data_IF_342001067369
#
_entry.id   IF_342001067369
#
_cell.length_a   1.000
_cell.length_b   1.000
_cell.length_c   1.000
_cell.angle_alpha   90.00
_cell.angle_beta   90.00
_cell.angle_gamma   90.00
#
_symmetry.space_group_name_H-M   'P 1'
#
loop_
_entity.id
_entity.type
_entity.pdbx_description
1 polymer ?
#
# COMPACT_ATOMS: atom_id res chain seq x y z
N UNK A 1 -26.14 16.88 -10.73
CA UNK A 1 -25.18 16.15 -11.65
C UNK A 1 -25.54 14.80 -11.32
N UNK A 2 -25.17 14.34 -12.50
CA UNK A 2 -24.86 12.56 -12.32
C UNK A 2 -23.07 12.33 -11.75
N UNK A 3 -22.92 11.99 -10.96
CA UNK A 3 -21.62 11.21 -10.05
C UNK A 3 -21.10 10.58 -11.78
N UNK A 4 -20.12 10.70 -12.07
CA UNK A 4 -18.88 10.57 -12.95
C UNK A 4 -18.69 8.94 -12.72
N UNK A 5 -19.23 7.68 -13.60
CA UNK A 5 -18.97 6.38 -12.94
C UNK A 5 -17.70 6.17 -12.67
N UNK A 6 -16.92 6.21 -12.94
CA UNK A 6 -15.24 6.44 -12.61
C UNK A 6 -14.77 7.00 -11.04
N UNK A 7 -15.73 8.05 -10.37
CA UNK A 7 -15.55 8.98 -9.22
C UNK A 7 -16.39 7.75 -8.03
N UNK A 8 -17.16 6.87 -8.47
CA UNK A 8 -17.75 6.15 -7.50
C UNK A 8 -17.09 5.24 -6.51
N UNK A 9 -17.04 5.18 -5.68
CA UNK A 9 -15.99 3.83 -4.57
C UNK A 9 -17.20 2.65 -5.11
N UNK A 10 -16.30 1.35 -4.08
CA UNK A 10 -16.71 0.20 -4.41
C UNK A 10 -18.21 -0.26 -3.99
N UNK A 11 -18.34 0.50 -2.57
CA UNK A 11 -19.91 0.47 -1.74
C UNK A 11 -20.86 1.00 -2.66
N UNK A 12 -20.69 2.20 -3.73
CA UNK A 12 -21.21 2.83 -4.31
C UNK A 12 -21.89 2.32 -5.67
N UNK A 13 -20.62 1.75 -6.15
CA UNK A 13 -21.07 0.83 -6.71
C UNK A 13 -21.45 -0.81 -6.78
N UNK A 14 -21.28 -1.31 -6.14
CA UNK A 14 -22.16 -2.60 -5.48
C UNK A 14 -23.53 -2.23 -5.48
N UNK A 15 -23.83 -1.20 -4.61
CA UNK A 15 -25.28 -0.93 -4.29
C UNK A 15 -26.39 -0.65 -5.56
N UNK A 16 -25.54 0.53 -6.49
CA UNK A 16 -26.13 0.41 -7.73
C UNK A 16 -26.54 -0.91 -8.38
N UNK A 17 -25.31 -1.64 -8.94
CA UNK A 17 -25.47 -3.26 -9.28
C UNK A 17 -26.75 -3.23 -8.27
N UNK A 18 -26.93 -3.76 -7.21
CA UNK A 18 -28.00 -4.52 -6.31
C UNK A 18 -29.24 -4.16 -7.00
N UNK A 19 -29.18 -2.47 -6.83
CA UNK A 19 -30.60 -1.85 -7.23
C UNK A 19 -30.77 -1.70 -8.62
N UNK A 20 -30.21 -1.99 -9.75
CA UNK A 20 -30.33 -2.38 -10.91
C UNK A 20 -30.17 -0.89 -11.63
N UNK A 21 -29.43 0.27 -10.81
CA UNK A 21 -28.96 1.29 -11.72
C UNK A 21 -28.16 1.53 -12.09
N UNK A 22 -26.81 0.75 -12.21
CA UNK A 22 -25.96 0.62 -12.91
C UNK A 22 -25.73 -1.08 -13.45
N UNK A 23 -24.64 -0.86 -14.29
CA UNK A 23 -24.51 -2.76 -14.80
C UNK A 23 -22.93 -2.26 -14.19
N UNK A 24 -22.16 -3.88 -13.77
CA UNK A 24 -21.07 -4.02 -13.97
C UNK A 24 -20.36 -3.79 -15.17
N UNK A 25 -21.09 -3.65 -16.47
CA UNK A 25 -20.81 -3.18 -18.21
C UNK A 25 -20.52 -2.20 -18.00
N UNK A 26 -21.33 -1.53 -17.92
CA UNK A 26 -21.19 0.21 -17.62
C UNK A 26 -20.05 0.55 -16.73
N UNK A 27 -19.65 0.20 -15.77
CA UNK A 27 -18.74 0.43 -14.69
C UNK A 27 -17.56 -0.21 -14.98
N UNK A 28 -16.97 -1.19 -15.78
CA UNK A 28 -15.32 -1.45 -16.52
C UNK A 28 -15.42 -0.48 -17.73
N UNK A 29 -16.61 -0.08 -18.70
CA UNK A 29 -15.99 0.78 -19.59
C UNK A 29 -15.94 1.83 -19.24
N UNK A 30 -16.72 2.54 -18.07
CA UNK A 30 -16.44 3.93 -17.69
C UNK A 30 -14.89 3.76 -16.97
N UNK A 31 -14.54 3.11 -16.73
CA UNK A 31 -12.65 2.25 -16.34
C UNK A 31 -11.76 2.83 -17.40
N UNK A 32 -12.36 1.57 -18.27
CA UNK A 32 -11.09 1.72 -19.58
C UNK A 32 -11.25 2.83 -20.37
N UNK A 33 -12.27 3.75 -20.66
CA UNK A 33 -12.60 5.36 -21.14
C UNK A 33 -11.62 5.72 -20.04
N UNK A 34 -11.75 5.42 -19.26
CA UNK A 34 -10.79 6.67 -18.29
C UNK A 34 -8.89 6.56 -18.30
N UNK A 35 -8.72 5.17 -18.08
CA UNK A 35 -7.51 4.90 -18.21
C UNK A 35 -7.14 5.17 -19.83
N UNK A 36 -7.89 4.60 -20.76
CA UNK A 36 -7.62 5.75 -22.54
C UNK A 36 -7.14 7.12 -22.25
N UNK A 37 -7.64 8.04 -21.47
CA UNK A 37 -7.73 9.19 -22.07
C UNK A 37 -7.09 9.58 -20.85
N UNK A 38 -6.59 9.15 -20.11
CA UNK A 38 -5.50 9.80 -18.73
C UNK A 38 -3.76 8.88 -18.82
N UNK A 39 -4.24 7.35 -18.86
CA UNK A 39 -2.33 6.83 -18.28
C UNK A 39 -1.72 7.25 -18.91
N UNK A 40 -1.79 7.77 -20.10
CA UNK A 40 -0.47 8.15 -21.57
C UNK A 40 0.33 9.41 -20.33
N UNK A 41 -0.65 10.14 -19.38
CA UNK A 41 0.35 10.97 -18.91
C UNK A 41 0.53 10.23 -17.56
N UNK A 42 0.41 9.30 -16.72
CA UNK A 42 0.15 8.89 -15.17
C UNK A 42 1.27 7.69 -15.79
N UNK A 43 0.87 6.58 -16.49
CA UNK A 43 1.98 5.63 -16.44
C UNK A 43 2.04 4.65 -15.19
N UNK A 44 0.24 4.48 -14.94
CA UNK A 44 0.07 3.41 -13.93
C UNK A 44 -0.40 1.91 -14.56
N UNK A 45 -0.67 1.62 -15.76
CA UNK A 45 -0.65 0.59 -15.88
C UNK A 45 0.42 -0.57 -16.64
N UNK A 46 1.17 -1.42 -16.63
CA UNK A 46 1.83 -2.06 -17.45
C UNK A 46 1.33 -3.34 -18.24
N UNK A 47 0.16 -3.75 -17.74
CA UNK A 47 -0.75 -4.45 -18.80
C UNK A 47 -1.77 -4.33 -18.84
N UNK A 48 -2.98 -4.71 -19.54
CA UNK A 48 -4.29 -4.36 -19.28
C UNK A 48 -4.78 -5.44 -19.83
N UNK A 49 -5.92 -6.50 -19.52
CA UNK A 49 -6.68 -7.01 -19.81
C UNK A 49 -8.22 -7.02 -20.61
N UNK A 50 -8.57 -5.62 -21.34
CA UNK A 50 -9.88 -5.06 -21.48
C UNK A 50 -11.03 -6.32 -21.84
N UNK A 51 -10.36 -7.50 -22.05
CA UNK A 51 -11.58 -8.31 -23.26
C UNK A 51 -11.98 -9.43 -21.95
N UNK A 52 -10.88 -9.70 -21.37
CA UNK A 52 -11.14 -10.60 -19.95
C UNK A 52 -12.17 -9.54 -19.29
N UNK A 53 -11.88 -8.53 -18.71
CA UNK A 53 -12.10 -7.25 -18.05
C UNK A 53 -14.25 -7.64 -18.26
N UNK A 54 -14.37 -7.28 -19.83
CA UNK A 54 -15.16 -7.24 -19.96
C UNK A 54 -16.29 -8.37 -19.72
N UNK A 55 -15.34 -9.48 -20.19
CA UNK A 55 -15.64 -10.99 -20.00
C UNK A 55 -16.56 -10.76 -18.14
N UNK A 56 -15.86 -10.74 -17.33
CA UNK A 56 -16.06 -10.82 -16.17
C UNK A 56 -17.23 -9.91 -15.60
N UNK A 57 -17.19 -8.62 -15.92
CA UNK A 57 -18.64 -7.64 -15.95
C UNK A 57 -19.70 -8.51 -16.41
N UNK A 58 -19.78 -8.29 -17.50
CA UNK A 58 -21.06 -9.61 -18.14
C UNK A 58 -21.54 -10.73 -17.29
N UNK A 59 -20.46 -11.21 -16.95
CA UNK A 59 -20.84 -12.40 -16.14
C UNK A 59 -21.11 -12.19 -14.52
N UNK A 60 -20.93 -10.77 -14.01
CA UNK A 60 -21.03 -10.44 -12.77
C UNK A 60 -22.95 -9.51 -13.08
N UNK A 61 -22.78 -9.30 -13.87
CA UNK A 61 -24.12 -8.41 -14.67
C UNK A 61 -25.36 -9.48 -13.99
N UNK A 62 -24.84 -10.88 -14.72
CA UNK A 62 -26.15 -12.04 -14.93
C UNK A 62 -26.20 -12.16 -13.45
N UNK A 63 -25.36 -12.40 -12.91
CA UNK A 63 -25.20 -12.95 -11.08
C UNK A 63 -25.87 -11.93 -10.68
N UNK A 64 -25.81 -10.45 -10.79
CA UNK A 64 -26.77 -9.40 -10.28
C UNK A 64 -28.18 -9.80 -10.52
N UNK A 65 -28.53 -9.80 -11.74
CA UNK A 65 -30.15 -9.37 -12.14
C UNK A 65 -30.43 -10.64 -11.44
N UNK A 66 -29.52 -11.74 -11.12
CA UNK A 66 -30.45 -13.23 -10.66
C UNK A 66 -30.50 -13.24 -9.37
N UNK A 67 -30.01 -12.07 -8.58
CA UNK A 67 -29.78 -11.79 -6.92
C UNK A 67 -28.92 -12.76 -6.55
N UNK A 68 -27.77 -13.40 -7.00
CA UNK A 68 -26.72 -14.28 -6.35
C UNK A 68 -25.23 -13.98 -6.89
N UNK A 69 -25.13 -12.50 -6.13
CA UNK A 69 -23.73 -12.03 -6.56
C UNK A 69 -22.85 -12.69 -5.38
N UNK A 70 -21.66 -12.98 -6.02
CA UNK A 70 -20.77 -13.93 -4.94
C UNK A 70 -19.87 -12.96 -3.92
N UNK A 71 -19.92 -11.79 -4.05
CA UNK A 71 -19.59 -10.75 -2.77
C UNK A 71 -20.42 -9.29 -2.74
N UNK A 72 -19.79 -8.35 -2.10
CA UNK A 72 -20.04 -7.18 -2.25
C UNK A 72 -19.07 -6.31 -3.19
N UNK A 73 -18.17 -6.50 -3.63
CA UNK A 73 -17.24 -6.41 -4.98
C UNK A 73 -17.23 -7.51 -6.12
N UNK A 74 -18.56 -8.03 -6.36
CA UNK A 74 -18.63 -8.86 -7.44
C UNK A 74 -18.92 -7.69 -8.40
N UNK A 75 -18.08 -7.75 -9.52
CA UNK A 75 -19.02 -6.99 -10.67
C UNK A 75 -17.51 -5.51 -10.18
N UNK A 76 -17.05 -5.52 -9.29
CA UNK A 76 -16.31 -4.40 -8.61
C UNK A 76 -14.74 -3.93 -9.62
N UNK A 77 -14.64 -3.26 -10.57
CA UNK A 77 -13.10 -3.25 -11.14
C UNK A 77 -11.96 -3.07 -10.39
N UNK A 78 -11.15 -3.66 -10.48
CA UNK A 78 -10.28 -3.86 -9.36
C UNK A 78 -8.60 -4.10 -10.31
N UNK A 79 -7.54 -3.44 -9.50
CA UNK A 79 -6.13 -3.56 -10.36
C UNK A 79 -5.26 -4.57 -9.61
N UNK A 80 -4.00 -5.09 -9.80
CA UNK A 80 -3.12 -5.64 -9.17
C UNK A 80 -2.11 -5.54 -9.70
N UNK A 81 -1.30 -5.13 -8.66
CA UNK A 81 0.56 -4.84 -8.56
C UNK A 81 1.15 -5.35 -9.23
N UNK A 82 2.33 -5.06 -10.09
CA UNK A 82 2.74 -6.35 -10.99
C UNK A 82 4.15 -7.10 -10.27
N UNK A 83 4.01 -7.15 -9.33
CA UNK A 83 4.70 -8.08 -8.12
C UNK A 83 3.78 -9.30 -8.18
N UNK A 84 2.24 -9.12 -7.86
CA UNK A 84 1.90 -10.67 -7.14
C UNK A 84 1.14 -11.62 -8.50
N UNK A 85 1.35 -12.12 -8.59
CA UNK A 85 1.22 -13.50 -9.93
C UNK A 85 -0.59 -13.38 -9.93
N UNK A 86 -0.73 -13.48 -10.95
CA UNK A 86 -1.92 -13.67 -11.74
C UNK A 86 -1.90 -14.64 -12.80
N UNK A 87 -2.65 -15.86 -12.86
CA UNK A 87 -2.47 -16.85 -13.94
C UNK A 87 -3.06 -16.13 -14.99
N UNK A 88 -2.34 -16.51 -16.44
CA UNK A 88 -2.66 -16.16 -17.81
C UNK A 88 -2.23 -14.95 -17.89
N UNK A 89 -1.36 -14.15 -16.67
CA UNK A 89 -0.99 -12.39 -17.28
C UNK A 89 0.27 -12.67 -16.50
N UNK A 90 1.22 -11.98 -17.82
CA UNK A 90 2.71 -11.62 -17.52
C UNK A 90 2.63 -10.81 -15.87
N UNK A 91 3.81 -11.28 -15.06
CA UNK A 91 4.21 -11.09 -13.55
C UNK A 91 5.68 -10.30 -14.06
N UNK A 92 5.86 -9.05 -15.01
CA UNK A 92 7.20 -8.99 -15.15
C UNK A 92 7.68 -7.92 -14.09
N UNK A 93 7.31 -7.74 -12.52
CA UNK A 93 8.33 -7.60 -11.54
C UNK A 93 8.80 -5.76 -11.80
N UNK A 94 8.16 -5.11 -12.78
CA UNK A 94 9.41 -3.92 -13.07
C UNK A 94 10.38 -4.58 -13.66
N UNK A 95 10.88 -5.41 -14.48
CA UNK A 95 12.29 -5.46 -14.61
C UNK A 95 12.21 -6.06 -15.58
N UNK A 96 13.08 -5.85 -17.10
CA UNK A 96 13.46 -6.57 -17.86
C UNK A 96 14.55 -7.97 -17.96
N UNK A 97 14.45 -8.45 -16.61
CA UNK A 97 14.99 -10.19 -16.35
C UNK A 97 13.94 -11.27 -16.60
N UNK A 98 12.92 -10.45 -16.31
CA UNK A 98 11.81 -11.18 -16.61
C UNK A 98 11.24 -11.64 -17.73
N UNK A 99 11.49 -13.17 -18.10
CA UNK A 99 10.84 -13.62 -19.45
C UNK A 99 9.20 -13.50 -19.22
N UNK A 100 8.71 -12.67 -20.48
CA UNK A 100 7.34 -12.32 -20.59
C UNK A 100 6.67 -13.48 -20.91
N UNK A 101 7.46 -14.40 -21.90
CA UNK A 101 6.92 -15.69 -22.20
C UNK A 101 7.02 -16.74 -20.98
N UNK A 102 7.23 -16.73 -19.93
CA UNK A 102 6.98 -17.45 -18.90
C UNK A 102 5.30 -18.21 -18.90
N UNK A 103 5.28 -19.41 -18.42
CA UNK A 103 3.95 -20.16 -18.77
C UNK A 103 3.31 -19.44 -17.04
N UNK A 104 3.00 -18.33 -16.88
CA UNK A 104 2.08 -17.59 -15.58
C UNK A 104 1.08 -18.46 -15.03
N UNK A 105 1.49 -19.63 -14.42
CA UNK A 105 0.36 -20.95 -14.28
C UNK A 105 -0.65 -20.90 -13.02
N UNK A 106 -0.24 -19.90 -12.35
CA UNK A 106 -0.79 -19.76 -10.55
C UNK A 106 -0.99 -18.26 -10.12
N UNK A 107 -2.03 -18.35 -9.66
CA UNK A 107 -2.22 -16.85 -8.93
C UNK A 107 -1.79 -16.98 -7.44
N UNK A 108 -1.24 -16.03 -7.10
CA UNK A 108 -1.08 -15.43 -5.97
C UNK A 108 -2.41 -15.46 -5.25
N UNK A 109 -2.53 -16.12 -3.49
CA UNK A 109 -3.54 -16.25 -3.08
C UNK A 109 -4.40 -14.85 -2.93
N UNK A 110 -3.74 -13.47 -3.03
CA UNK A 110 -4.93 -12.06 -3.09
C UNK A 110 -5.48 -12.21 -4.24
N UNK A 111 -4.79 -13.07 -5.62
CA UNK A 111 -5.67 -12.83 -6.95
C UNK A 111 -6.63 -14.20 -7.08
N UNK A 112 -6.37 -15.01 -6.11
CA UNK A 112 -7.47 -16.37 -6.46
C UNK A 112 -8.67 -15.59 -5.27
N UNK A 113 -8.52 -15.35 -4.31
CA UNK A 113 -9.59 -14.49 -3.47
C UNK A 113 -10.77 -13.55 -4.21
N UNK A 114 -9.59 -12.57 -4.99
CA UNK A 114 -10.07 -11.38 -6.10
C UNK A 114 -11.13 -12.05 -7.24
N UNK A 115 -10.96 -13.23 -7.62
CA UNK A 115 -11.72 -13.99 -9.12
C UNK A 115 -12.74 -14.87 -7.95
N UNK A 116 -12.45 -15.20 -7.13
CA UNK A 116 -13.53 -16.11 -6.01
C UNK A 116 -15.06 -15.10 -6.17
N UNK A 117 -14.14 -13.82 -5.11
CA UNK A 117 -15.40 -12.97 -5.15
C UNK A 117 -15.86 -12.08 -6.13
N UNK A 118 -15.51 -12.70 -7.64
CA UNK A 118 -16.32 -11.74 -8.62
C UNK A 118 -15.64 -10.63 -8.96
N UNK A 119 -14.47 -10.07 -8.35
CA UNK A 119 -14.04 -8.60 -8.59
C UNK A 119 -13.60 -8.54 -10.44
N UNK A 120 -13.84 -7.75 -11.19
CA UNK A 120 -13.61 -7.43 -11.86
C UNK A 120 -11.86 -7.12 -12.40
N UNK A 121 -10.87 -7.99 -12.82
CA UNK A 121 -9.91 -7.63 -12.63
C UNK A 121 -9.46 -6.72 -13.93
N UNK A 122 -8.99 -5.63 -13.94
CA UNK A 122 -8.40 -4.79 -14.81
C UNK A 122 -7.17 -4.62 -15.72
N UNK A 123 -5.88 -5.31 -14.62
CA UNK A 123 -4.64 -5.29 -15.33
C UNK A 123 -3.50 -5.12 -14.20
N UNK A 124 -2.28 -5.08 -14.70
CA UNK A 124 -1.35 -5.17 -13.62
C UNK A 124 -0.53 -3.88 -13.59
N UNK A 125 -0.28 -3.54 -12.27
CA UNK A 125 -0.16 -1.88 -12.33
C UNK A 125 1.25 -1.73 -12.10
N UNK A 126 2.11 -0.89 -12.19
CA UNK A 126 3.66 -0.12 -12.23
C UNK A 126 3.88 -0.32 -11.30
N UNK A 127 5.63 -1.14 -11.26
CA UNK A 127 6.04 -1.30 -10.00
C UNK A 127 7.75 -0.80 -10.24
N UNK A 128 8.85 -0.44 -9.33
CA UNK A 128 10.34 -0.17 -9.62
C UNK A 128 10.20 -1.73 -9.29
N UNK A 129 11.71 -2.07 -10.41
CA UNK A 129 11.65 -3.11 -10.27
C UNK A 129 12.33 -4.30 -9.14
N UNK A 130 11.40 -5.14 -9.28
CA UNK A 130 11.20 -6.39 -7.90
C UNK A 130 10.65 -5.57 -6.86
N UNK A 131 9.97 -3.57 -6.30
CA UNK A 131 9.45 -3.77 -5.34
C UNK A 131 10.46 -2.81 -4.77
N UNK A 132 12.20 -2.67 -5.01
CA UNK A 132 12.92 -2.64 -4.46
C UNK A 132 13.05 -0.91 -3.59
N UNK A 133 12.19 0.06 -4.17
CA UNK A 133 12.65 1.15 -3.46
C UNK A 133 11.22 2.17 -3.55
N UNK A 134 10.98 3.48 -2.80
CA UNK A 134 10.10 3.79 -2.22
C UNK A 134 9.39 5.13 -3.69
N UNK A 135 9.89 4.89 -4.97
CA UNK A 135 9.61 5.83 -6.31
C UNK A 135 9.26 4.48 -6.85
N UNK A 136 8.35 4.97 -7.98
CA UNK A 136 7.73 4.20 -9.00
C UNK A 136 8.49 4.31 -9.91
N UNK A 137 9.80 3.99 -10.35
CA UNK A 137 10.44 4.13 -11.90
C UNK A 137 11.40 2.68 -12.21
N UNK A 138 11.08 2.25 -13.18
CA UNK A 138 11.92 0.87 -13.64
C UNK A 138 12.95 1.22 -15.05
N UNK A 139 13.70 0.13 -15.41
CA UNK A 139 14.08 -0.12 -16.68
C UNK A 139 13.55 -0.08 -17.32
N UNK A 140 11.95 -0.87 -17.19
CA UNK A 140 11.00 -1.86 -18.13
C UNK A 140 10.09 -0.86 -18.31
N UNK A 141 9.54 -0.09 -17.24
CA UNK A 141 8.08 0.44 -17.48
C UNK A 141 8.56 2.28 -17.71
N UNK A 142 9.48 2.82 -17.29
CA UNK A 142 9.73 4.49 -17.13
C UNK A 142 9.19 4.76 -16.00
N UNK A 143 8.64 5.58 -15.74
CA UNK A 143 8.15 6.75 -14.04
C UNK A 143 6.82 6.55 -14.57
N UNK A 144 6.13 6.44 -12.91
CA UNK A 144 4.76 6.53 -12.44
C UNK A 144 4.91 8.04 -12.01
N UNK A 145 3.68 8.59 -12.69
CA UNK A 145 3.47 10.09 -12.28
C UNK A 145 2.04 10.30 -10.97
N UNK A 146 2.43 11.11 -10.28
CA UNK A 146 1.35 11.68 -9.25
C UNK A 146 0.26 12.00 -9.78
N UNK A 147 -1.25 11.74 -9.95
CA UNK A 147 -2.08 12.60 -10.44
C UNK A 147 -2.67 13.55 -9.98
N UNK A 148 -1.90 14.36 -8.84
CA UNK A 148 -2.06 15.45 -8.27
C UNK A 148 -1.43 16.33 -8.52
N UNK A 149 -0.17 16.04 -8.49
CA UNK A 149 0.71 16.77 -9.56
C UNK A 149 1.66 15.88 -10.58
N UNK A 150 1.47 16.01 -12.24
CA UNK A 150 2.37 14.93 -12.97
C UNK A 150 3.97 15.28 -12.68
N UNK A 151 4.16 16.48 -12.50
CA UNK A 151 5.94 16.52 -11.59
C UNK A 151 6.38 15.93 -11.19
N UNK A 152 5.42 15.04 -10.30
CA UNK A 152 5.51 15.00 -8.79
C UNK A 152 5.52 12.92 -9.13
N UNK A 153 6.30 12.52 -7.78
CA UNK A 153 6.06 10.87 -8.04
C UNK A 153 5.01 10.45 -7.45
N UNK A 154 4.30 8.94 -7.87
CA UNK A 154 3.43 8.90 -7.33
C UNK A 154 3.63 8.21 -6.16
N UNK A 155 5.08 7.88 -5.45
CA UNK A 155 5.37 7.37 -4.28
C UNK A 155 5.73 5.95 -4.76
N UNK A 156 6.20 4.99 -3.65
CA UNK A 156 6.29 3.38 -4.25
C UNK A 156 6.37 2.81 -3.29
N UNK A 157 6.74 1.03 -3.52
CA UNK A 157 6.85 1.13 -5.01
C UNK A 157 5.48 0.41 -5.38
N UNK A 158 4.35 0.64 -5.02
CA UNK A 158 2.60 0.58 -5.15
C UNK A 158 2.38 1.61 -5.79
N UNK A 159 3.46 2.41 -6.86
CA UNK A 159 2.72 3.57 -6.94
C UNK A 159 2.00 3.52 -8.52
N UNK A 160 2.03 2.27 -9.49
CA UNK A 160 0.83 2.35 -10.22
C UNK A 160 -0.16 2.01 -9.95
N UNK A 161 -0.47 1.42 -8.94
CA UNK A 161 -1.86 1.03 -7.74
C UNK A 161 -2.00 2.28 -7.52
N UNK A 162 -1.44 3.01 -6.68
CA UNK A 162 -2.00 4.43 -5.96
C UNK A 162 -2.41 5.79 -6.87
N UNK A 163 -1.60 5.70 -8.07
CA UNK A 163 -1.58 6.46 -9.26
C UNK A 163 -3.41 6.06 -10.00
N UNK A 164 -3.45 4.92 -10.53
CA UNK A 164 -4.86 3.93 -10.71
C UNK A 164 -5.95 4.36 -9.72
N UNK A 165 -6.07 4.44 -8.61
CA UNK A 165 -6.87 4.29 -7.53
C UNK A 165 -7.12 6.22 -7.41
N UNK A 166 -6.00 6.78 -7.70
CA UNK A 166 -6.40 8.31 -7.16
C UNK A 166 -6.96 9.08 -8.15
N UNK A 167 -6.37 8.61 -9.60
CA UNK A 167 -7.43 9.37 -10.52
C UNK A 167 -8.47 8.50 -11.05
N UNK A 168 -9.35 7.64 -11.13
CA UNK A 168 -10.85 7.05 -10.94
C UNK A 168 -10.08 6.02 -12.18
N UNK A 169 -9.12 5.36 -12.30
CA UNK A 169 -8.88 4.60 -13.09
C UNK A 169 -8.74 2.78 -12.24
N UNK A 170 -9.91 2.55 -11.70
CA UNK A 170 -10.29 1.72 -10.74
C UNK A 170 -10.56 2.43 -9.22
N UNK A 171 -11.50 2.07 -8.66
CA UNK A 171 -12.02 2.08 -6.89
C UNK A 171 -10.89 1.18 -6.15
N UNK A 172 -10.53 0.31 -6.63
CA UNK A 172 -10.02 -0.69 -5.87
C UNK A 172 -8.13 -1.16 -6.71
N UNK A 173 -7.58 -1.53 -5.63
CA UNK A 173 -6.30 -1.58 -5.98
C UNK A 173 -5.58 -2.84 -4.94
N UNK A 174 -4.61 -3.36 -4.97
CA UNK A 174 -4.00 -4.08 -4.70
C UNK A 174 -2.17 -3.93 -4.77
N UNK A 175 -2.23 -3.76 -3.63
CA UNK A 175 -0.52 -3.45 -3.73
C UNK A 175 0.84 -3.90 -2.41
N UNK A 176 1.60 -4.31 -2.32
CA UNK A 176 2.75 -4.68 -1.68
C UNK A 176 2.98 -3.67 -0.61
N UNK A 177 3.86 -3.70 0.50
CA UNK A 177 4.42 -2.86 1.85
C UNK A 177 5.14 -4.22 2.57
N UNK A 178 6.86 -3.87 2.16
CA UNK A 178 7.91 -4.01 2.42
C UNK A 178 9.21 -3.33 3.32
N UNK A 179 8.80 -1.71 2.90
CA UNK A 179 9.34 -0.57 3.71
C UNK A 179 8.12 0.11 3.60
N UNK A 180 7.15 0.05 3.66
CA UNK A 180 6.19 1.67 3.37
C UNK A 180 5.25 1.37 2.01
N UNK A 181 5.56 0.45 0.75
CA UNK A 181 5.51 0.31 -0.09
C UNK A 181 3.86 0.44 -0.91
N UNK A 182 3.13 -0.11 0.29
CA UNK A 182 1.20 0.61 0.33
C UNK A 182 1.33 2.16 0.52
N UNK A 183 2.03 2.38 2.18
CA UNK A 183 1.75 3.91 3.00
C UNK A 183 2.14 4.59 2.18
N UNK A 184 3.24 4.88 1.77
CA UNK A 184 3.79 5.65 0.84
C UNK A 184 3.08 6.62 -0.64
N UNK A 185 3.15 5.68 -1.39
CA UNK A 185 2.19 5.87 -2.62
C UNK A 185 0.90 6.23 -1.95
N UNK A 186 -0.17 5.92 -1.30
CA UNK A 186 -0.85 6.18 -0.46
C UNK A 186 -1.05 7.58 -0.01
N UNK A 187 -0.26 7.82 0.70
CA UNK A 187 0.51 9.43 1.53
C UNK A 187 0.39 10.10 0.49
N UNK A 188 1.20 9.76 -0.99
CA UNK A 188 1.58 10.97 -1.68
C UNK A 188 0.17 11.26 -2.70
N UNK A 189 -0.29 10.23 -2.72
CA UNK A 189 -1.64 10.12 -3.53
C UNK A 189 -3.13 10.37 -2.94
N UNK A 190 -2.91 10.63 -1.78
CA UNK A 190 -4.39 11.11 -0.96
C UNK A 190 -5.28 9.67 -0.61
N UNK A 191 -5.19 8.96 -0.17
CA UNK A 191 -5.44 7.10 -0.19
C UNK A 191 -5.64 7.06 0.90
N UNK A 192 -6.74 5.81 1.22
CA UNK A 192 -6.44 5.01 2.24
C UNK A 192 -5.53 3.91 2.02
N UNK A 193 -4.96 2.98 3.15
CA UNK A 193 -3.83 2.00 2.40
C UNK A 193 -3.49 1.30 4.03
N UNK A 194 -3.39 -0.22 3.38
CA UNK A 194 -2.54 -0.68 5.35
C UNK A 194 -1.89 -1.50 5.07
N UNK A 195 -0.23 -1.60 5.84
CA UNK A 195 0.30 -2.79 5.44
C UNK A 195 -0.45 -3.27 6.64
N UNK A 196 -1.05 -4.70 6.60
CA UNK A 196 -1.83 -5.62 7.93
C UNK A 196 -0.92 -6.12 9.39
N UNK A 197 -1.19 -6.65 9.95
CA UNK A 197 -0.42 -7.61 10.92
C UNK A 197 0.15 -8.66 10.04
N UNK A 198 1.69 -8.83 9.81
CA UNK A 198 2.53 -10.08 9.06
C UNK A 198 1.68 -11.35 9.30
N UNK A 199 1.33 -11.85 7.95
CA UNK A 199 0.42 -13.23 8.07
C UNK A 199 -0.62 -12.70 8.36
N UNK A 200 -1.33 -11.63 8.28
CA UNK A 200 -2.93 -11.28 7.78
C UNK A 200 -3.50 -11.92 6.82
N UNK A 201 -3.13 -11.04 5.56
CA UNK A 201 -3.31 -11.33 3.91
C UNK A 201 -1.63 -12.53 3.78
N UNK A 202 -2.25 -13.78 3.42
CA UNK A 202 -1.84 -14.69 2.79
C UNK A 202 -0.73 -14.03 1.89
N UNK A 203 0.50 -14.59 1.27
CA UNK A 203 1.15 -14.30 0.68
C UNK A 203 2.30 -15.33 -0.34
N UNK A 204 1.29 -15.43 -1.59
CA UNK A 204 2.82 -16.68 -2.33
C UNK A 204 3.10 -15.82 -3.81
N UNK A 205 4.08 -16.37 -4.30
CA UNK A 205 5.68 -16.90 -3.42
C UNK A 205 6.23 -16.17 -2.76
N UNK A 206 6.61 -16.89 -1.78
CA UNK A 206 7.07 -15.76 -0.23
C UNK A 206 8.46 -15.26 -1.19
N UNK A 207 7.97 -13.76 -0.35
CA UNK A 207 8.63 -12.46 -0.75
C UNK A 207 10.12 -13.30 -0.29
N UNK A 208 11.55 -12.39 -0.96
CA UNK A 208 12.73 -12.55 -1.24
C UNK A 208 12.98 -12.16 0.22
N UNK A 209 12.46 -10.66 0.75
CA UNK A 209 12.33 -10.09 2.02
C UNK A 209 11.86 -10.60 3.12
N UNK A 210 11.46 -11.06 2.41
CA UNK A 210 10.72 -12.63 4.39
C UNK A 210 9.36 -11.93 4.95
N UNK A 211 9.86 -11.74 6.54
CA UNK A 211 8.46 -11.70 6.97
C UNK A 211 8.32 -10.01 7.59
N UNK A 212 9.40 -9.32 5.93
CA UNK A 212 8.63 -7.74 6.40
C UNK A 212 7.84 -7.09 5.30
N UNK A 213 7.41 -8.31 4.53
CA UNK A 213 6.84 -7.98 3.21
C UNK A 213 5.13 -8.27 3.74
N UNK A 214 4.31 -7.43 3.33
CA UNK A 214 3.04 -7.56 3.28
C UNK A 214 2.50 -7.52 2.01
N UNK A 215 0.94 -7.94 1.69
CA UNK A 215 -0.02 -7.54 1.26
C UNK A 215 -1.13 -7.19 1.22
N UNK A 216 -1.06 -5.34 0.74
CA UNK A 216 -2.55 -4.79 1.42
C UNK A 216 -3.57 -3.86 0.07
N UNK A 217 -4.55 -3.44 0.90
CA UNK A 217 -5.56 -3.09 -0.03
C UNK A 217 -5.07 -1.64 0.20
N UNK A 218 -5.44 -0.94 -1.33
CA UNK A 218 -5.12 0.79 -1.42
C UNK A 218 -6.63 1.08 -1.86
N UNK A 219 -7.24 2.29 -1.71
CA UNK A 219 -8.33 2.65 -1.76
C UNK A 219 -9.06 4.02 -1.51
N UNK A 220 -9.74 4.40 -2.27
CA UNK A 220 -9.94 5.97 -1.90
C UNK A 220 -11.02 6.16 -0.37
N UNK A 221 -11.54 5.23 -0.35
CA UNK A 221 -12.45 5.56 1.45
C UNK A 221 -11.67 4.00 2.19
N UNK A 222 -11.68 4.53 3.20
CA UNK A 222 -11.47 3.60 4.52
C UNK A 222 -12.15 2.20 4.12
N UNK A 223 -13.83 2.32 4.32
CA UNK A 223 -14.77 1.39 3.82
C UNK A 223 -14.41 0.61 2.76
N UNK A 224 -14.07 0.94 1.75
CA UNK A 224 -13.87 0.06 0.17
C UNK A 224 -12.50 -0.72 0.51
N UNK A 225 -11.81 -0.05 1.39
CA UNK A 225 -10.50 -0.90 2.15
C UNK A 225 -10.50 -1.78 3.20
N UNK A 226 -11.51 -1.58 3.76
CA UNK A 226 -12.17 -2.53 4.66
C UNK A 226 -13.02 -4.02 4.18
N UNK A 227 -13.62 -3.45 2.85
CA UNK A 227 -14.54 -4.46 1.93
C UNK A 227 -13.44 -5.36 1.31
N UNK A 228 -12.30 -4.70 1.05
CA UNK A 228 -11.03 -5.52 -0.14
C UNK A 228 -10.99 -5.83 1.00
N UNK A 229 -9.87 -5.68 2.11
CA UNK A 229 -9.21 -6.30 2.95
C UNK A 229 -9.86 -7.58 3.98
N UNK A 230 -11.26 -7.62 4.06
CA UNK A 230 -11.86 -8.65 4.17
C UNK A 230 -12.08 -9.84 3.49
N UNK A 231 -12.38 -9.65 2.01
CA UNK A 231 -12.09 -10.70 0.98
C UNK A 231 -10.65 -11.14 0.67
N UNK A 232 -9.21 -10.36 1.24
CA UNK A 232 -7.80 -10.79 0.86
C UNK A 232 -7.10 -11.45 1.74
N UNK A 233 -7.53 -10.83 3.48
CA UNK A 233 -7.72 -11.71 4.67
C UNK A 233 -8.13 -13.60 4.77
N UNK A 234 -8.95 -14.41 3.87
CA UNK A 234 -8.96 -15.37 3.65
C UNK A 234 -8.14 -16.24 3.26
N UNK A 235 -7.74 -17.57 4.57
CA UNK A 235 -7.24 -18.12 4.10
C UNK A 235 -6.34 -19.00 3.02
N UNK A 236 -5.35 -19.16 2.97
CA UNK A 236 -4.41 -19.79 1.88
C UNK A 236 -3.96 -20.84 1.97
N UNK A 237 -3.89 -21.90 2.19
CA UNK A 237 -2.71 -23.13 2.64
C UNK A 237 -1.11 -23.06 2.22
N UNK A 238 -0.88 -22.22 1.02
CA UNK A 238 0.38 -21.83 0.23
C UNK A 238 1.06 -21.05 1.26
N UNK A 239 0.62 -20.63 1.75
CA UNK A 239 1.24 -19.63 3.39
C UNK A 239 1.45 -20.22 4.27
N UNK A 240 2.44 -20.71 4.34
CA UNK A 240 2.54 -21.13 5.94
C UNK A 240 2.64 -20.77 7.41
N UNK A 241 3.04 -18.82 6.88
CA UNK A 241 2.85 -18.04 8.28
C UNK A 241 1.69 -17.60 8.25
N UNK A 242 0.44 -17.70 7.32
CA UNK A 242 -0.93 -17.43 7.42
C UNK A 242 -1.58 -17.09 8.85
N UNK A 243 -1.86 -15.88 9.41
CA UNK A 243 -2.94 -15.81 10.71
C UNK A 243 -3.93 -15.47 9.99
N UNK A 244 -4.94 -15.48 9.30
CA UNK A 244 -5.98 -15.23 8.64
C UNK A 244 -7.51 -14.60 9.84
N UNK A 245 -7.16 -15.39 11.31
CA UNK A 245 -8.15 -15.21 12.17
C UNK A 245 -9.11 -13.57 11.82
N UNK A 246 -10.16 -13.33 11.36
CA UNK A 246 -11.26 -12.14 11.30
C UNK A 246 -12.03 -12.07 12.28
N UNK A 247 -12.89 -10.97 12.78
CA UNK A 247 -13.84 -10.89 13.48
C UNK A 247 -15.12 -11.09 12.03
N UNK A 248 -16.38 -11.48 12.41
CA UNK A 248 -17.32 -11.36 11.52
C UNK A 248 -18.36 -9.96 11.09
N UNK A 249 -17.74 -9.48 12.15
CA UNK A 249 -18.35 -7.78 12.04
C UNK A 249 -17.02 -6.65 12.13
N UNK A 250 -16.51 -7.09 11.28
CA UNK A 250 -15.16 -5.94 11.21
C UNK A 250 -15.43 -4.84 10.59
N UNK A 251 -16.65 -5.07 9.43
CA UNK A 251 -16.73 -3.82 8.64
C UNK A 251 -18.22 -2.75 9.43
N UNK A 252 -18.65 -3.55 10.26
CA UNK A 252 -19.55 -3.23 11.27
C UNK A 252 -18.93 -2.16 12.14
N UNK A 253 -17.93 -2.51 12.83
CA UNK A 253 -17.05 -2.07 14.12
C UNK A 253 -16.44 -0.40 13.27
N UNK A 254 -16.06 0.02 12.20
CA UNK A 254 -15.66 0.75 11.49
C UNK A 254 -16.83 2.66 12.21
N UNK A 255 -17.99 2.14 12.42
CA UNK A 255 -18.65 2.75 13.01
C UNK A 255 -18.76 3.44 14.92
N UNK A 256 -17.72 2.59 15.44
CA UNK A 256 -17.43 2.52 16.73
C UNK A 256 -17.17 3.59 17.20
N UNK A 257 -16.27 4.88 16.29
CA UNK A 257 -15.19 5.75 16.74
C UNK A 257 -14.39 5.33 17.43
N UNK A 258 -13.29 6.79 18.25
CA UNK A 258 -12.49 6.58 18.69
C UNK A 258 -12.84 7.21 20.18
N UNK A 259 -13.52 7.35 21.00
CA UNK A 259 -14.15 7.78 21.88
C UNK A 259 -13.40 7.34 23.04
N UNK A 260 -12.37 7.77 24.22
CA UNK A 260 -11.94 7.02 24.82
C UNK A 260 -10.34 6.29 24.66
N UNK A 261 -10.42 6.12 23.61
CA UNK A 261 -9.26 5.76 22.89
C UNK A 261 -7.56 5.98 24.01
N UNK A 262 -6.87 5.31 23.92
CA UNK A 262 -5.91 6.04 24.75
C UNK A 262 -4.68 6.08 23.25
N UNK A 263 -4.25 7.11 22.65
CA UNK A 263 -3.69 7.43 21.86
C UNK A 263 -2.06 8.36 21.94
N UNK A 264 -0.99 7.25 21.59
CA UNK A 264 0.49 7.90 21.64
C UNK A 264 0.55 8.37 20.32
N UNK A 265 0.89 9.74 20.33
CA UNK A 265 1.62 10.97 19.31
C UNK A 265 2.94 11.05 19.38
N UNK A 266 3.61 10.58 18.11
CA UNK A 266 5.23 10.20 18.23
C UNK A 266 5.25 10.90 16.52
N UNK A 267 5.90 12.48 16.66
CA UNK A 267 6.01 13.37 15.52
C UNK A 267 7.04 12.79 14.29
N UNK A 268 7.78 11.87 14.89
CA UNK A 268 9.32 11.58 14.11
C UNK A 268 9.39 10.14 14.65
N UNK A 269 8.52 9.42 15.01
CA UNK A 269 8.54 7.74 15.49
C UNK A 269 10.01 7.48 15.83
N UNK A 270 10.57 8.71 16.56
CA UNK A 270 12.04 8.03 17.12
C UNK A 270 12.90 8.44 16.45
N UNK A 271 12.87 8.28 14.86
CA UNK A 271 13.68 8.16 13.84
C UNK A 271 14.33 9.77 13.47
N UNK A 272 14.69 10.83 14.47
CA UNK A 272 15.42 11.71 14.80
C UNK A 272 16.60 11.44 15.24
N UNK A 273 17.05 10.54 15.87
CA UNK A 273 17.94 10.11 16.15
C UNK A 273 18.80 8.90 15.74
N UNK A 274 17.78 8.33 14.87
CA UNK A 274 18.30 7.66 13.58
C UNK A 274 19.19 8.16 12.54
N UNK A 275 18.65 9.20 12.09
CA UNK A 275 18.46 9.44 10.45
C UNK A 275 19.42 10.98 10.97
N UNK A 276 20.67 10.92 9.70
CA UNK A 276 21.57 12.37 10.09
C UNK A 276 21.71 12.73 8.59
N UNK A 277 21.51 13.57 8.33
CA UNK A 277 20.42 14.83 8.54
C UNK A 277 19.10 14.16 8.62
N UNK A 278 18.25 14.62 9.58
CA UNK A 278 16.74 14.52 9.70
C UNK A 278 16.42 15.67 9.45
N UNK A 279 15.31 15.30 8.94
CA UNK A 279 14.10 16.61 8.39
C UNK A 279 12.59 16.26 8.28
N UNK A 280 11.84 17.27 8.67
CA UNK A 280 10.35 17.34 8.33
C UNK A 280 9.77 18.08 7.82
N UNK A 281 8.95 18.59 6.60
CA UNK A 281 8.49 19.59 6.17
C UNK A 281 7.76 20.17 7.23
N UNK A 282 7.56 21.31 7.13
CA UNK A 282 7.00 22.00 8.61
C UNK A 282 5.46 21.85 7.75
N UNK A 283 4.80 21.77 6.36
CA UNK A 283 3.78 21.95 6.26
C UNK A 283 2.87 20.37 6.46
N UNK A 284 3.64 19.49 6.49
CA UNK A 284 3.55 17.81 7.09
C UNK A 284 3.35 17.89 8.74
N UNK A 285 4.31 18.72 9.02
CA UNK A 285 3.87 18.51 10.65
C UNK A 285 2.69 19.82 11.25
N UNK A 286 2.48 20.57 10.66
CA UNK A 286 1.53 21.34 10.71
C UNK A 286 0.27 20.53 10.71
N UNK A 287 0.14 19.83 9.32
CA UNK A 287 -1.47 19.18 9.16
C UNK A 287 -1.44 17.85 10.13
N UNK A 288 -0.39 17.22 10.47
CA UNK A 288 -0.44 16.22 11.55
C UNK A 288 -0.56 16.38 12.99
N UNK A 289 -0.40 17.96 13.11
CA UNK A 289 -1.07 18.20 14.19
C UNK A 289 -2.02 18.62 14.43
N UNK A 290 -2.70 19.26 13.40
CA UNK A 290 -4.32 19.67 13.67
C UNK A 290 -4.99 18.34 13.72
N UNK A 291 -4.41 16.97 12.92
CA UNK A 291 -4.88 15.40 12.85
C UNK A 291 -4.93 15.36 14.18
N UNK A 292 -4.15 15.30 14.81
CA UNK A 292 -3.96 15.60 16.33
C UNK A 292 -4.43 15.82 17.45
N UNK A 293 -5.09 17.02 17.12
CA UNK A 293 -6.28 17.80 17.23
C UNK A 293 -7.73 17.26 17.34
N UNK A 294 -7.92 17.25 16.04
CA UNK A 294 -9.11 16.29 15.79
C UNK A 294 -9.18 15.46 16.56
N UNK A 295 -8.68 14.32 16.64
CA UNK A 295 -8.52 13.02 17.58
C UNK A 295 -8.95 13.24 18.89
N UNK A 296 -8.56 14.49 19.59
CA UNK A 296 -9.07 14.82 20.80
C UNK A 296 -10.07 15.54 20.93
N UNK A 297 -10.85 15.86 20.16
CA UNK A 297 -12.26 16.78 19.86
C UNK A 297 -13.55 15.54 19.73
N UNK A 298 -12.81 14.32 18.89
CA UNK A 298 -13.37 13.66 18.82
C UNK A 298 -13.67 12.19 20.29
N UNK A 299 -13.15 12.88 21.35
CA UNK A 299 -13.23 12.43 22.52
C UNK A 299 -11.72 11.24 22.83
N UNK A 300 -10.90 11.30 22.14
CA UNK A 300 -9.55 10.16 22.46
C UNK A 300 -8.88 11.36 23.08
N UNK A 301 -8.13 10.42 23.84
CA UNK A 301 -6.80 10.75 24.69
C UNK A 301 -5.36 10.92 24.28
N UNK A 302 -4.69 11.99 23.70
CA UNK A 302 -3.89 11.94 23.12
C UNK A 302 -2.61 11.96 24.32
N UNK A 303 -1.39 11.75 23.87
CA UNK A 303 -0.41 11.86 24.75
C UNK A 303 0.51 11.81 23.56
N UNK A 304 1.79 13.03 23.70
CA UNK A 304 2.81 13.26 22.92
C UNK A 304 3.58 12.71 23.61
N UNK A 305 4.54 11.37 22.78
CA UNK A 305 5.50 10.26 23.49
C UNK A 305 6.77 11.11 22.75
N UNK A 306 8.49 10.05 22.78
CA UNK A 306 9.09 9.69 22.52
C UNK A 306 9.37 8.56 22.35
N UNK A 307 9.71 8.52 20.97
CA UNK A 307 10.36 6.77 21.01
C UNK A 307 12.19 6.81 20.77
N UNK A 308 12.49 5.81 21.55
CA UNK A 308 14.14 5.59 21.69
C UNK A 308 14.11 4.14 21.49
N UNK A 309 14.43 3.83 19.85
CA UNK A 309 15.06 2.67 19.75
C UNK A 309 16.06 1.71 20.06
N UNK A 310 15.64 1.37 20.92
CA UNK A 310 17.00 -0.30 21.72
C UNK A 310 17.95 -0.32 20.62
N UNK A 311 17.63 -0.61 19.50
CA UNK A 311 18.58 -1.22 17.89
C UNK A 311 18.74 0.41 17.08
N UNK A 312 19.44 0.40 16.43
CA UNK A 312 19.69 0.77 14.84
C UNK A 312 18.54 0.39 13.97
N UNK A 313 17.03 0.81 13.79
CA UNK A 313 16.21 -0.04 13.23
C UNK A 313 16.45 0.23 11.61
N UNK A 314 17.12 1.25 10.95
CA UNK A 314 17.51 1.66 9.99
C UNK A 314 18.74 0.81 9.04
N UNK A 315 19.59 0.43 10.50
CA UNK A 315 20.83 -0.27 10.09
C UNK A 315 20.39 -1.97 9.81
N UNK A 316 18.82 -2.02 10.58
CA UNK A 316 18.62 -3.64 10.79
C UNK A 316 17.91 -3.79 9.21
N UNK A 317 17.09 -2.82 9.17
CA UNK A 317 16.00 -3.29 7.79
C UNK A 317 16.95 -2.84 6.53
N UNK A 318 18.41 -2.41 6.25
CA UNK A 318 18.86 -2.18 5.37
C UNK A 318 19.77 -3.52 5.35
N UNK A 319 20.43 -4.06 5.75
CA UNK A 319 20.60 -5.45 6.11
C UNK A 319 19.90 -6.34 5.75
N UNK A 320 18.07 -6.73 6.04
CA UNK A 320 17.10 -7.47 5.55
C UNK A 320 16.56 -7.49 4.27
N UNK A 321 16.77 -5.89 4.05
CA UNK A 321 16.55 -5.59 2.68
C UNK A 321 17.48 -5.80 1.45
N UNK A 322 18.60 -5.90 1.45
CA UNK A 322 19.85 -5.90 0.64
C UNK A 322 20.46 -7.52 0.68
N UNK A 323 20.13 -8.48 1.81
CA UNK A 323 20.18 -9.61 2.10
C UNK A 323 19.16 -10.28 1.23
N UNK A 324 17.35 -9.99 0.57
CA UNK A 324 16.85 -10.17 0.54
C UNK A 324 16.59 -10.08 -1.26
N UNK A 325 17.47 -8.62 -1.89
CA UNK A 325 17.94 -8.39 -2.88
C UNK A 325 18.92 -9.15 -3.21
N UNK A 326 20.07 -9.75 -2.84
CA UNK A 326 20.89 -10.78 -2.87
C UNK A 326 20.81 -12.06 -3.11
N UNK A 327 20.04 -12.46 -2.78
CA UNK A 327 19.03 -13.86 -2.89
C UNK A 327 18.03 -13.89 -3.99
N UNK A 328 17.15 -12.64 -3.93
CA UNK A 328 16.98 -12.72 -5.37
C UNK A 328 17.41 -13.15 -6.49
N UNK A 329 18.65 -12.43 -6.98
CA UNK A 329 19.83 -12.49 -7.95
C UNK A 329 20.79 -13.42 -8.05
N UNK A 330 20.93 -13.88 -7.23
CA UNK A 330 22.25 -15.06 -6.86
C UNK A 330 21.98 -15.79 -8.53
N UNK A 331 21.02 -16.35 -8.81
CA UNK A 331 20.80 -16.81 -9.78
C UNK A 331 21.49 -16.35 -10.92
N UNK A 332 21.46 -15.02 -11.04
CA UNK A 332 21.37 -14.18 -12.63
C UNK A 332 22.62 -14.10 -13.10
N UNK A 333 22.67 -14.36 -14.11
CA UNK A 333 24.09 -14.67 -15.28
C UNK A 333 24.35 -12.71 -15.35
N UNK A 334 25.67 -12.87 -15.72
CA UNK A 334 25.72 -11.31 -15.71
C UNK A 334 25.12 -10.59 -16.74
N UNK A 335 24.82 -11.20 -18.06
CA UNK A 335 23.94 -10.61 -18.82
C UNK A 335 22.59 -10.18 -18.19
N UNK A 336 21.90 -10.74 -17.45
CA UNK A 336 20.81 -10.39 -16.59
C UNK A 336 20.88 -9.33 -15.34
N UNK A 337 21.89 -9.36 -15.19
CA UNK A 337 22.80 -8.13 -13.98
C UNK A 337 23.01 -6.87 -14.74
N UNK A 338 23.60 -7.07 -15.56
CA UNK A 338 23.69 -5.72 -16.62
C UNK A 338 22.55 -5.01 -16.93
N UNK A 339 21.40 -5.77 -17.31
CA UNK A 339 19.43 -5.50 -17.15
C UNK A 339 18.95 -4.40 -16.48
N UNK A 340 19.69 -5.00 -14.74
CA UNK A 340 19.05 -4.46 -13.43
C UNK A 340 18.88 -2.70 -13.79
N UNK A 341 18.32 -2.51 -12.73
CA UNK A 341 18.17 -0.89 -12.03
C UNK A 341 19.35 -0.73 -11.47
N UNK A 342 19.99 0.21 -11.58
CA UNK A 342 21.75 0.70 -11.08
C UNK A 342 21.33 0.36 -9.51
N UNK A 343 20.53 0.94 -9.21
CA UNK A 343 20.17 0.80 -7.64
C UNK A 343 20.37 -0.50 -6.65
N UNK A 344 19.32 -1.12 -7.48
CA UNK A 344 18.98 -2.64 -7.33
C UNK A 344 20.28 -3.20 -7.49
N UNK A 345 21.28 -3.15 -8.31
CA UNK A 345 22.30 -4.10 -8.36
C UNK A 345 22.94 -3.84 -7.13
N UNK A 346 23.34 -2.23 -6.80
CA UNK A 346 24.01 -2.51 -5.98
C UNK A 346 23.40 -2.77 -4.31
N UNK A 347 21.99 -2.92 -4.19
CA UNK A 347 21.62 -3.66 -3.32
C UNK A 347 22.16 -5.34 -3.42
N UNK A 348 22.11 -5.67 -4.37
CA UNK A 348 22.38 -6.98 -4.48
C UNK A 348 23.82 -7.44 -4.31
N UNK A 349 25.09 -6.08 -4.77
CA UNK A 349 25.73 -6.82 -4.60
C UNK A 349 26.57 -6.59 -2.93
N UNK A 350 25.90 -5.47 -2.36
CA UNK A 350 26.04 -5.25 -1.08
C UNK A 350 25.75 -6.31 -0.14
N UNK A 351 24.40 -7.08 -0.72
CA UNK A 351 23.74 -7.85 0.21
C UNK A 351 24.19 -9.01 0.02
N UNK A 352 25.53 -9.42 -0.89
CA UNK A 352 25.70 -10.41 -1.08
C UNK A 352 27.66 -10.68 -0.05
N UNK A 353 27.76 -9.54 0.44
CA UNK A 353 28.84 -9.37 1.25
C UNK A 353 28.59 -9.58 2.32
N UNK A 354 26.73 -9.47 2.72
CA UNK A 354 26.72 -9.78 4.73
C UNK A 354 27.54 -11.35 4.89
N UNK A 355 27.78 -11.31 6.14
CA UNK A 355 28.07 -12.58 6.86
C UNK A 355 26.50 -13.20 7.51
N UNK A 356 26.64 -14.66 7.71
CA UNK A 356 25.68 -15.31 8.47
C UNK A 356 25.13 -14.45 9.58
N UNK A 357 26.52 -13.82 10.25
CA UNK A 357 26.57 -13.27 11.84
C UNK A 357 25.46 -11.94 11.38
N UNK A 358 25.82 -10.98 10.24
CA UNK A 358 25.08 -9.77 10.29
C UNK A 358 23.86 -9.76 10.01
N UNK A 359 23.30 -10.87 9.52
CA UNK A 359 21.82 -11.02 9.07
C UNK A 359 21.41 -11.72 10.35
N UNK A 360 22.09 -12.37 11.21
CA UNK A 360 20.93 -12.80 12.48
C UNK A 360 21.49 -11.88 13.29
N UNK A 361 22.22 -11.02 13.51
CA UNK A 361 22.25 -9.60 13.92
C UNK A 361 21.13 -8.75 13.77
N UNK A 362 20.95 -8.27 12.51
CA UNK A 362 19.76 -7.80 12.16
C UNK A 362 17.94 -8.01 12.86
N UNK A 363 18.35 -10.10 12.88
CA UNK A 363 16.91 -10.48 13.22
C UNK A 363 16.80 -10.05 14.75
N UNK A 364 17.98 -10.62 15.34
CA UNK A 364 18.23 -9.97 16.95
C UNK A 364 17.69 -8.69 17.52
N UNK A 365 18.26 -7.35 16.42
CA UNK A 365 17.77 -5.80 16.50
C UNK A 365 16.16 -5.65 16.56
N UNK A 366 15.61 -6.61 15.20
CA UNK A 366 14.56 -6.52 14.95
C UNK A 366 13.74 -6.96 16.16
N UNK A 367 13.88 -8.08 16.28
CA UNK A 367 13.04 -8.69 17.40
C UNK A 367 13.08 -7.46 18.92
N UNK A 368 14.22 -7.33 19.31
CA UNK A 368 13.96 -6.10 20.83
C UNK A 368 13.30 -4.61 20.20
N UNK A 369 13.44 -4.43 18.81
CA UNK A 369 12.64 -3.15 18.89
C UNK A 369 11.38 -3.79 18.73
N UNK A 370 10.68 -5.29 18.32
CA UNK A 370 9.24 -5.26 18.27
C UNK A 370 8.82 -5.55 20.18
N UNK A 371 9.94 -6.21 20.87
CA UNK A 371 9.45 -5.87 22.40
C UNK A 371 8.94 -4.31 22.66
N UNK A 372 9.77 -3.57 22.37
CA UNK A 372 10.29 -2.53 22.75
C UNK A 372 8.51 -1.88 22.25
N UNK A 373 7.54 -1.89 21.32
CA UNK A 373 6.39 -1.68 20.88
C UNK A 373 5.37 -2.47 21.07
N UNK A 374 5.67 -3.49 21.52
CA UNK A 374 4.58 -4.35 22.31
C UNK A 374 4.86 -4.00 23.02
N UNK A 375 5.40 -3.51 24.25
CA UNK A 375 5.68 -2.70 25.63
C UNK A 375 4.79 -1.11 25.25
N UNK A 376 5.02 -0.45 24.55
CA UNK A 376 4.16 0.61 24.35
C UNK A 376 2.49 0.20 24.43
N UNK A 377 1.96 -0.65 23.15
CA UNK A 377 0.94 -0.89 23.82
C UNK A 377 0.15 -2.05 24.88
N UNK A 378 0.79 -2.03 25.93
CA UNK A 378 0.18 -2.42 27.11
C UNK A 378 -0.29 -1.06 28.15
N UNK A 379 0.32 0.27 27.18
CA UNK A 379 -0.41 1.46 27.95
C UNK A 379 -1.20 2.82 26.61
N UNK A 380 -0.90 2.10 25.20
CA UNK A 380 -1.88 2.74 24.21
C UNK A 380 -2.45 2.04 23.39
N UNK A 381 -4.00 2.26 23.10
CA UNK A 381 -4.44 1.49 21.50
C UNK A 381 -3.84 1.83 20.27
N UNK A 382 -2.98 2.88 20.44
CA UNK A 382 -2.95 3.50 18.90
C UNK A 382 -1.60 4.09 18.94
N UNK A 383 -1.00 4.03 18.42
CA UNK A 383 0.40 4.97 18.05
C UNK A 383 0.37 5.62 16.51
N UNK A 384 0.13 6.84 16.71
CA UNK A 384 0.01 7.79 15.51
C UNK A 384 0.73 9.14 14.84
N UNK A 385 1.63 8.96 13.71
CA UNK A 385 1.94 10.21 13.48
C UNK A 385 2.09 10.48 11.93
N UNK A 386 2.79 11.49 11.35
CA UNK A 386 2.88 11.29 9.73
C UNK A 386 3.36 10.24 9.12
N UNK A 387 2.90 10.16 7.98
CA UNK A 387 2.83 8.66 6.84
C UNK A 387 4.57 8.58 6.90
N UNK A 388 4.79 9.85 6.41
CA UNK A 388 5.85 10.37 5.29
C UNK A 388 6.60 11.91 6.42
N UNK A 389 7.69 11.94 5.93
CA UNK A 389 8.61 13.44 6.48
C UNK A 389 8.39 14.41 5.28
N UNK A 390 8.16 14.36 4.41
CA UNK A 390 7.55 15.02 2.79
C UNK A 390 6.53 14.73 2.38
N UNK A 391 6.25 15.60 1.34
CA UNK A 391 5.44 15.65 0.53
C UNK A 391 6.02 15.12 -0.64
N UNK A 392 4.93 14.36 -1.83
CA UNK A 392 5.51 13.92 -2.97
C UNK A 392 6.10 14.91 -3.46
N UNK A 393 7.48 14.78 -4.16
CA UNK A 393 8.79 15.18 -4.84
C UNK A 393 9.27 15.21 -6.21
N UNK A 394 9.72 15.27 -6.88
CA UNK A 394 10.12 15.60 -8.39
C UNK A 394 9.93 14.46 -8.44
N UNK A 395 9.45 13.34 -9.99
CA UNK A 395 9.27 12.11 -10.29
C UNK A 395 10.43 11.58 -10.52
N UNK A 396 11.24 12.44 -11.29
CA UNK A 396 12.65 11.84 -11.95
C UNK A 396 13.42 11.63 -10.80
N UNK A 397 13.02 11.71 -9.72
CA UNK A 397 14.15 11.79 -8.22
C UNK A 397 13.96 10.72 -7.32
N UNK A 398 14.94 9.84 -7.06
CA UNK A 398 14.66 8.91 -6.21
C UNK A 398 14.85 9.55 -4.88
N UNK A 399 15.35 10.42 -4.19
CA UNK A 399 15.28 10.97 -3.29
C UNK A 399 15.20 12.21 -3.25
N UNK A 400 14.08 13.26 -1.90
CA UNK A 400 13.55 14.25 -1.96
C UNK A 400 14.96 15.72 -2.09
N UNK A 401 15.12 16.45 -2.70
CA UNK A 401 15.94 17.08 -2.30
C UNK A 401 16.32 17.73 -0.96
N UNK A 402 17.87 17.84 -0.87
CA UNK A 402 18.17 18.47 0.57
C UNK A 402 18.28 16.95 1.59
N UNK A 403 17.84 15.66 1.41
CA UNK A 403 18.31 14.36 1.94
C UNK A 403 19.00 13.75 1.09
N UNK A 404 19.75 12.83 1.82
CA UNK A 404 21.27 11.97 1.73
C UNK A 404 20.79 11.21 0.19
N UNK A 405 22.05 10.56 -0.20
CA UNK A 405 22.04 9.62 -1.11
C UNK A 405 21.09 7.82 -0.86
N UNK A 406 20.90 7.99 0.31
CA UNK A 406 20.40 6.40 0.65
C UNK A 406 18.60 6.57 0.70
N UNK A 407 18.29 5.75 0.10
CA UNK A 407 17.00 4.85 -0.23
C UNK A 407 15.75 5.30 0.65
N UNK A 408 16.38 4.96 1.97
CA UNK A 408 15.93 4.66 3.42
C UNK A 408 16.02 5.68 4.14
N UNK A 409 16.37 7.13 3.85
CA UNK A 409 16.70 8.46 4.77
C UNK A 409 15.27 8.58 4.79
N UNK A 410 14.90 9.31 3.66
CA UNK A 410 13.46 10.01 3.61
C UNK A 410 12.46 9.16 3.67
N UNK A 411 12.07 7.75 4.30
CA UNK A 411 11.04 6.71 4.82
C UNK A 411 10.71 6.15 5.96
N UNK A 412 11.39 7.13 6.72
CA UNK A 412 12.20 6.73 8.20
C UNK A 412 10.74 5.86 8.81
N UNK A 413 9.92 6.61 8.50
CA UNK A 413 8.30 6.61 9.14
C UNK A 413 7.76 5.33 9.15
N UNK A 414 7.89 4.68 8.17
CA UNK A 414 7.56 3.36 7.37
C UNK A 414 7.76 1.80 7.22
N UNK A 415 9.53 1.55 7.51
CA UNK A 415 9.78 0.47 7.84
C UNK A 415 9.88 0.04 8.82
N UNK A 416 10.20 0.84 10.28
CA UNK A 416 9.75 0.27 11.62
C UNK A 416 9.28 -0.62 11.74
N UNK A 417 8.00 -0.38 11.36
CA UNK A 417 6.58 -1.02 11.55
C UNK A 417 6.24 -2.56 10.92
N UNK A 418 7.14 -2.32 9.50
CA UNK A 418 7.59 -3.75 8.74
C UNK A 418 8.74 -4.76 9.64
N UNK A 419 9.49 -4.25 10.33
CA UNK A 419 10.14 -5.15 11.14
C UNK A 419 9.79 -5.54 12.39
N UNK A 420 8.97 -4.57 12.93
CA UNK A 420 8.32 -4.97 14.04
C UNK A 420 6.82 -5.74 13.66
N UNK A 421 6.56 -6.64 12.54
CA UNK A 421 5.00 -6.50 12.03
C UNK A 421 4.05 -6.18 12.39
N UNK A 422 3.85 -5.27 13.27
CA UNK A 422 2.72 -4.62 14.00
C UNK A 422 1.59 -3.28 12.24
N UNK A 423 0.36 -3.68 12.53
CA UNK A 423 -0.70 -3.18 11.21
C UNK A 423 -0.44 -1.34 11.46
N UNK A 424 -0.47 -1.14 10.29
CA UNK A 424 0.10 0.13 10.27
C UNK A 424 -0.93 0.48 8.43
N UNK A 425 -1.87 1.65 9.18
CA UNK A 425 -2.34 1.77 7.65
C UNK A 425 -2.46 3.64 7.64
N UNK A 426 -2.46 4.16 6.53
CA UNK A 426 -2.19 5.97 6.07
C UNK A 426 -3.34 6.01 6.03
N UNK A 427 -4.21 7.19 5.96
CA UNK A 427 -5.13 7.59 5.94
C UNK A 427 -4.63 9.50 5.03
N UNK A 428 -5.79 9.77 4.51
CA UNK A 428 -5.19 11.12 3.67
C UNK A 428 -5.85 12.06 5.32
N UNK A 429 -4.68 13.35 5.05
CA UNK A 429 -4.96 14.28 6.75
C UNK A 429 -4.95 15.68 6.24
N UNK A 430 -4.89 15.67 5.01
CA UNK A 430 -4.88 17.66 4.11
C UNK A 430 -4.20 17.30 3.07
N UNK A 431 -4.16 18.29 2.44
CA UNK A 431 -3.45 19.19 1.53
C UNK A 431 -2.50 20.38 2.04
N UNK A 432 -1.35 20.53 1.59
CA UNK A 432 -0.39 21.31 1.33
C UNK A 432 0.23 21.77 -0.17
N UNK A 433 -0.37 22.81 -0.98
CA UNK A 433 0.19 23.32 -2.49
C UNK A 433 -0.06 21.91 -3.18
N UNK A 434 -1.32 21.78 -2.71
CA UNK A 434 -2.06 21.25 -3.82
C UNK A 434 -1.81 19.35 -4.07
N UNK A 435 -0.90 19.33 -2.95
CA UNK A 435 -0.31 17.86 -2.77
C UNK A 435 -1.23 17.14 -1.66
N UNK A 436 -1.23 15.69 -1.27
CA UNK A 436 -1.76 15.00 -0.26
C UNK A 436 -0.78 14.85 0.78
N UNK A 437 -1.30 15.02 2.34
CA UNK A 437 -0.35 14.54 3.48
C UNK A 437 -1.12 13.42 4.22
N UNK A 438 -0.59 12.61 4.13
CA UNK A 438 -1.38 11.08 4.74
C UNK A 438 -0.63 10.77 6.48
N UNK A 439 -1.36 10.56 7.52
CA UNK A 439 -1.56 10.24 8.69
C UNK A 439 -1.15 8.78 8.63
N UNK A 440 -0.37 8.45 9.56
CA UNK A 440 -0.35 6.84 9.70
C UNK A 440 -0.98 6.36 11.41
N UNK A 441 -1.05 5.36 10.90
CA UNK A 441 -2.68 4.55 12.40
C UNK A 441 -1.42 3.44 12.71
N UNK A 442 -0.82 3.28 14.02
CA UNK A 442 -0.70 1.76 14.04
C UNK A 442 -1.11 1.39 15.34
N UNK A 443 -1.15 0.26 15.37
CA UNK A 443 -2.25 -0.89 16.05
C UNK A 443 -1.14 -1.90 16.94
N UNK A 444 -1.38 -2.24 18.08
CA UNK A 444 -1.01 -3.74 18.49
C UNK A 444 -1.55 -4.85 17.36
N UNK A 445 -0.40 -6.24 17.49
CA UNK A 445 -0.57 -7.13 16.63
C UNK A 445 -1.97 -7.96 16.78
N UNK A 446 -2.53 -8.06 15.34
CA UNK A 446 -3.67 -8.81 15.34
C UNK A 446 -4.70 -7.24 15.72
N UNK A 447 -4.79 -6.42 16.15
CA UNK A 447 -5.71 -5.40 16.02
C UNK A 447 -5.77 -4.29 14.80
N UNK A 448 -5.58 -5.16 13.59
CA UNK A 448 -5.71 -4.33 12.65
C UNK A 448 -7.31 -3.38 12.32
N UNK A 449 -8.10 -4.23 13.06
CA UNK A 449 -9.60 -3.38 12.72
C UNK A 449 -9.68 -1.91 13.48
N UNK A 450 -8.59 -1.42 14.55
CA UNK A 450 -8.19 -0.83 15.82
C UNK A 450 -7.67 0.42 14.61
N UNK A 451 -7.09 0.10 13.55
CA UNK A 451 -6.31 1.10 12.20
C UNK A 451 -7.82 1.61 11.46
N UNK A 452 -8.23 1.06 11.01
CA UNK A 452 -9.80 1.26 10.32
C UNK A 452 -10.76 2.49 11.00
N UNK A 453 -10.71 1.66 12.41
CA UNK A 453 -11.69 2.04 12.91
C UNK A 453 -11.16 3.78 13.38
N UNK A 454 -9.86 4.25 13.29
CA UNK A 454 -9.41 5.67 13.52
C UNK A 454 -9.18 6.11 11.81
N UNK A 455 -9.08 5.71 11.44
CA UNK A 455 -8.96 5.88 9.67
C UNK A 455 -9.97 6.49 9.71
N UNK A 456 -11.60 6.08 9.35
CA UNK A 456 -12.54 5.84 9.30
C UNK A 456 -13.10 6.96 9.94
N UNK A 457 -12.69 7.66 11.49
CA UNK A 457 -12.96 8.66 12.59
C UNK A 457 -12.36 9.76 11.97
N UNK A 458 -11.18 9.55 11.44
CA UNK A 458 -10.36 10.93 10.52
C UNK A 458 -10.97 10.97 9.21
N UNK A 459 -11.05 9.87 8.52
CA UNK A 459 -11.93 10.41 6.84
C UNK A 459 -13.53 11.08 7.06
N UNK A 460 -14.27 10.82 7.87
CA UNK A 460 -15.55 11.20 7.92
C UNK A 460 -15.43 12.32 8.67
N UNK A 461 -14.52 13.03 9.41
CA UNK A 461 -14.63 14.12 10.34
C UNK A 461 -13.48 15.11 9.15
N UNK A 462 -12.88 14.72 8.46
CA UNK A 462 -12.36 15.58 7.80
C UNK A 462 -12.69 16.14 6.39
N UNK A 463 -14.24 14.93 5.54
CA UNK A 463 -14.35 14.83 4.45
C UNK A 463 -13.63 15.14 3.02
N UNK A 464 -12.69 14.82 3.26
CA UNK A 464 -11.57 14.89 1.77
C UNK A 464 -12.02 14.02 0.57
N UNK A 465 -12.44 13.39 0.91
CA UNK A 465 -13.21 12.03 -0.48
C UNK A 465 -13.02 12.51 -1.54
N UNK A 466 -14.41 13.72 -1.78
CA UNK A 466 -14.79 14.12 -2.68
C UNK A 466 -13.42 15.30 -3.43
N UNK A 467 -12.59 15.30 -3.05
CA UNK A 467 -11.28 16.00 -3.69
C UNK A 467 -10.89 15.37 -4.60
N UNK A 468 -10.86 15.42 -5.78
CA UNK A 468 -10.00 14.79 -7.09
C UNK A 468 -9.06 15.36 -7.76
N UNK A 469 -8.35 14.98 -8.74
CA UNK A 469 -7.27 15.41 -9.10
C UNK A 469 -7.49 15.64 -10.12
N UNK A 470 -6.95 16.91 -10.74
CA UNK A 470 -7.64 17.77 -12.13
C UNK A 470 -5.99 17.55 -12.73
N UNK A 471 -7.11 16.28 -14.20
CA UNK A 471 -6.01 15.94 -15.35
C UNK A 471 -6.29 16.13 -16.58
#
# INVERSE_FOLDING_TARGET
MKTEIYKMSALELSEAFKDKTLSPVEAINSVLDRIKNIDEKLNAYVFIDEDLAIKQAKESEIRWNNGSPKSKIDGVPTAIKDLLLTKDWPTMRGSKTVNKNTDWKDDAPVTARLKESGAVLIGKTTTPEFGHKGTTQSPLTGITRNPWNVSCTSGGSSGGSSSSVSSGMGPLAIGTDGGGSVRIPCSFTGLFGIKPTFGKVPAWPLSPFGTIANVGPMTRTVHDGALLFSIISQPDWRDWNANTQMDSNFIDKLAEGIKGKKIAYCPDFGMSHVIEPYSIEKDVEITTKKTVELLESLGAHVEQIEIKWPSDPKRAFHVLWTSGAAFLAQNFSNDKKDLLDPKFREFCEEGAEHSLFTRLEAEASRATNGVMINELFQNYDLLVGPTMPTKAFKAESNVPEGWGKDLFDWTPFTYPFNMTCHPAATVNCGFSNGLPIGFQIIARKDADVDTFICASAIEKSLDLVDKWPVL
#
